data_IF_768546397644
#
_entry.id   IF_768546397644
#
_cell.length_a   1.000
_cell.length_b   1.000
_cell.length_c   1.000
_cell.angle_alpha   90.00
_cell.angle_beta   90.00
_cell.angle_gamma   90.00
#
_symmetry.space_group_name_H-M   'P 1'
#
loop_
_entity.id
_entity.type
_entity.pdbx_description
1 polymer ?
#
# COMPACT_ATOMS: atom_id res chain seq x y z
N UNK A 1 -8.91 23.16 30.67
CA UNK A 1 -8.30 23.24 29.53
C UNK A 1 -7.91 24.22 28.63
N UNK A 2 -6.83 24.30 28.08
CA UNK A 2 -6.70 25.04 26.77
C UNK A 2 -7.43 24.32 25.71
N UNK A 3 -8.41 25.04 24.71
CA UNK A 3 -8.76 24.64 23.60
C UNK A 3 -7.50 24.32 23.02
N UNK A 4 -7.58 23.69 21.77
CA UNK A 4 -6.98 23.17 20.95
C UNK A 4 -7.02 21.96 20.36
N UNK A 5 -6.94 22.32 19.01
CA UNK A 5 -8.24 21.47 17.49
C UNK A 5 -6.57 21.55 16.33
N UNK A 6 -6.51 20.79 15.83
CA UNK A 6 -5.84 20.77 14.83
C UNK A 6 -6.74 20.95 13.43
N UNK A 7 -6.22 22.30 12.53
CA UNK A 7 -7.26 22.39 11.20
C UNK A 7 -6.59 21.68 9.95
N UNK A 8 -7.17 20.97 9.53
CA UNK A 8 -6.39 20.65 8.16
C UNK A 8 -7.20 20.49 6.92
N UNK A 9 -6.03 21.76 5.94
CA UNK A 9 -7.21 22.05 4.33
C UNK A 9 -6.70 21.07 3.39
N UNK A 10 -7.82 20.70 3.32
CA UNK A 10 -7.53 19.48 1.98
C UNK A 10 -7.36 20.23 1.10
N UNK A 11 -7.80 21.02 0.58
CA UNK A 11 -7.87 21.68 -0.75
C UNK A 11 -6.79 22.24 -0.89
N UNK A 12 -5.11 22.46 0.59
CA UNK A 12 -4.11 22.30 -0.26
C UNK A 12 -3.51 20.88 -0.26
N UNK A 13 -4.02 19.64 0.45
CA UNK A 13 -3.43 18.47 -0.18
C UNK A 13 -3.60 18.31 -1.27
N UNK A 14 -4.73 18.69 -1.82
CA UNK A 14 -5.45 18.21 -3.07
C UNK A 14 -4.60 19.40 -4.36
N UNK A 15 -4.47 20.47 -4.10
CA UNK A 15 -3.25 21.65 -4.68
C UNK A 15 -1.85 20.55 -5.09
N UNK A 16 -1.10 19.99 -3.54
CA UNK A 16 0.38 19.67 -3.43
C UNK A 16 0.29 18.81 -4.52
N UNK A 17 -0.95 17.77 -4.25
CA UNK A 17 -0.76 16.33 -5.19
C UNK A 17 -0.93 16.84 -6.88
N UNK A 18 -2.17 17.59 -7.10
CA UNK A 18 -1.43 18.12 -8.31
C UNK A 18 -0.50 19.05 -8.95
N UNK A 19 -0.29 19.30 -8.10
CA UNK A 19 1.64 20.30 -8.15
C UNK A 19 2.64 19.08 -8.58
N UNK A 20 3.04 18.18 -7.79
CA UNK A 20 3.61 16.83 -7.91
C UNK A 20 3.34 15.92 -9.15
N UNK A 21 2.00 15.87 -9.09
CA UNK A 21 1.82 14.90 -10.30
C UNK A 21 2.30 16.02 -11.94
N UNK A 22 2.00 17.33 -11.78
CA UNK A 22 2.53 17.95 -13.14
C UNK A 22 4.17 17.78 -13.14
N UNK A 23 4.66 18.38 -12.14
CA UNK A 23 6.31 18.09 -11.97
C UNK A 23 6.86 16.61 -12.42
N UNK A 24 5.83 15.49 -11.99
CA UNK A 24 6.69 14.08 -12.22
C UNK A 24 6.57 13.32 -13.65
N UNK A 25 5.22 14.31 -14.63
CA UNK A 25 5.40 13.74 -15.42
C UNK A 25 5.74 12.89 -16.39
N UNK A 26 6.10 11.71 -16.92
CA UNK A 26 4.87 10.69 -17.14
C UNK A 26 4.51 9.98 -15.55
N UNK A 27 5.35 10.14 -14.85
CA UNK A 27 4.88 8.87 -13.61
C UNK A 27 3.49 9.78 -13.11
N UNK A 28 3.37 8.07 -12.14
CA UNK A 28 2.31 8.34 -11.53
C UNK A 28 2.53 8.08 -9.81
N UNK A 29 1.67 9.04 -9.63
CA UNK A 29 1.62 9.42 -8.07
C UNK A 29 1.05 8.11 -7.44
N UNK A 30 1.87 8.08 -6.15
CA UNK A 30 1.05 7.09 -5.04
C UNK A 30 1.01 8.04 -3.97
N UNK A 31 -0.18 8.23 -3.44
CA UNK A 31 0.12 9.00 -1.58
C UNK A 31 0.09 8.58 -1.14
N UNK A 32 0.65 8.59 0.35
CA UNK A 32 1.23 7.60 1.47
C UNK A 32 0.32 8.90 2.88
N UNK A 33 -1.03 7.91 2.90
CA UNK A 33 -1.77 7.95 3.95
C UNK A 33 -1.87 7.45 5.01
N UNK A 34 -1.02 6.14 5.58
CA UNK A 34 -0.83 5.67 6.03
C UNK A 34 -0.59 6.50 8.03
N UNK A 35 -0.63 5.64 8.91
CA UNK A 35 -0.83 6.27 10.25
C UNK A 35 -1.88 7.77 10.12
N UNK A 36 -3.01 7.44 9.86
CA UNK A 36 -3.93 8.10 9.90
C UNK A 36 -4.05 9.61 9.11
N UNK A 37 -3.15 9.19 7.54
CA UNK A 37 -1.96 10.17 7.43
C UNK A 37 -1.05 11.33 8.07
N UNK A 38 -0.87 10.61 8.72
CA UNK A 38 0.56 11.32 9.86
C UNK A 38 -0.52 12.09 10.91
N UNK A 39 -1.60 11.28 11.26
CA UNK A 39 -2.63 12.26 12.15
C UNK A 39 -3.49 13.65 11.37
N UNK A 40 -3.34 13.26 9.73
CA UNK A 40 -4.43 14.73 9.51
C UNK A 40 -5.73 13.80 8.52
N UNK A 41 -5.72 12.87 9.40
CA UNK A 41 -7.43 11.75 8.80
C UNK A 41 -7.24 11.29 7.83
N UNK A 42 -7.10 9.65 7.78
CA UNK A 42 -6.48 9.06 6.13
C UNK A 42 -7.85 8.97 5.40
N UNK A 43 -9.13 8.73 5.29
CA UNK A 43 -9.98 8.73 4.62
C UNK A 43 -9.93 10.48 3.57
N UNK A 44 -10.74 11.35 4.52
CA UNK A 44 -10.44 12.83 3.66
C UNK A 44 -8.81 13.02 3.08
N UNK A 45 -8.08 12.87 3.84
CA UNK A 45 -6.81 12.90 3.12
C UNK A 45 -6.54 12.01 1.82
N UNK A 46 -6.94 11.22 1.79
CA UNK A 46 -7.21 9.91 0.82
C UNK A 46 -7.90 10.57 -0.82
N UNK A 47 -9.10 10.79 -0.38
CA UNK A 47 -10.12 11.33 -1.07
C UNK A 47 -9.62 13.01 -1.92
N UNK A 48 -9.08 13.63 -1.34
CA UNK A 48 -8.03 14.64 -1.36
C UNK A 48 -6.75 14.55 -2.44
N UNK A 49 -6.22 13.69 -2.22
CA UNK A 49 -5.09 13.27 -3.00
C UNK A 49 -5.05 12.54 -4.31
N UNK A 50 -6.55 11.38 -4.56
CA UNK A 50 -7.14 10.46 -5.48
C UNK A 50 -8.10 11.88 -6.21
N UNK A 51 -8.57 13.00 -5.85
CA UNK A 51 -9.05 14.17 -6.73
C UNK A 51 -7.96 15.68 -7.03
N UNK A 52 -6.70 15.23 -6.69
CA UNK A 52 -5.53 16.07 -6.96
C UNK A 52 -4.21 15.07 -8.22
N UNK A 53 -5.19 14.11 -8.14
CA UNK A 53 -5.05 13.07 -9.37
C UNK A 53 -4.02 12.05 -9.24
N UNK A 54 -3.51 11.26 -7.81
CA UNK A 54 -2.92 10.82 -7.12
C UNK A 54 -3.61 9.09 -7.59
N UNK A 55 -2.73 8.52 -8.43
CA UNK A 55 -3.68 7.11 -8.83
C UNK A 55 -3.60 6.00 -7.83
N UNK A 56 -2.76 6.00 -7.32
CA UNK A 56 -2.53 4.59 -6.17
C UNK A 56 -2.27 5.57 -4.54
N UNK A 57 -2.99 4.86 -3.77
CA UNK A 57 -2.70 5.18 -2.50
C UNK A 57 -1.46 3.97 -1.92
N UNK A 58 -0.89 4.31 -0.91
CA UNK A 58 -0.37 3.80 0.26
C UNK A 58 -0.40 4.06 1.65
N UNK A 59 -0.33 2.80 2.53
CA UNK A 59 -0.67 2.30 3.96
C UNK A 59 0.32 1.46 4.49
N UNK A 60 0.51 1.48 5.74
CA UNK A 60 1.54 0.36 6.61
C UNK A 60 0.65 -0.71 6.93
N UNK A 61 -0.27 -1.01 7.45
CA UNK A 61 -1.15 -1.74 8.14
C UNK A 61 -2.48 -2.28 7.11
N UNK A 62 -2.69 -3.62 7.15
CA UNK A 62 -3.78 -4.02 6.01
C UNK A 62 -5.37 -3.18 6.63
N UNK A 63 -5.35 -2.89 8.33
CA UNK A 63 -6.52 -2.33 8.57
C UNK A 63 -6.86 -1.37 8.39
N UNK A 64 -5.22 -0.07 8.00
CA UNK A 64 -5.65 1.18 7.38
C UNK A 64 -6.35 1.10 6.12
N UNK A 65 -5.69 0.11 4.80
CA UNK A 65 -6.30 -0.43 3.65
C UNK A 65 -7.69 -0.50 4.03
N UNK A 66 -8.40 -1.62 5.36
CA UNK A 66 -9.62 -1.53 5.32
C UNK A 66 -10.70 -0.58 5.88
N UNK A 67 -9.90 0.28 5.99
CA UNK A 67 -10.67 1.82 6.68
C UNK A 67 -10.85 2.62 5.08
N UNK A 68 -10.29 2.36 4.25
CA UNK A 68 -10.19 3.36 3.19
C UNK A 68 -10.84 2.24 2.19
N UNK A 69 -11.17 1.26 2.23
CA UNK A 69 -12.25 0.62 1.36
C UNK A 69 -13.99 0.65 2.15
N UNK A 70 -13.81 0.55 2.88
CA UNK A 70 -14.74 0.50 3.97
C UNK A 70 -15.57 1.85 3.73
N UNK A 71 -14.88 3.17 3.62
CA UNK A 71 -15.04 4.63 3.17
C UNK A 71 -15.45 4.63 1.74
N UNK A 72 -15.12 3.16 0.33
CA UNK A 72 -16.07 3.29 -0.81
C UNK A 72 -14.65 4.00 -1.81
N UNK A 73 -13.49 3.79 -1.05
CA UNK A 73 -12.14 4.03 -2.03
C UNK A 73 -11.82 2.78 -2.71
N UNK A 74 -11.91 2.70 -4.00
CA UNK A 74 -11.83 1.83 -4.96
C UNK A 74 -10.23 2.01 -5.72
N UNK A 75 -9.77 3.14 -5.54
CA UNK A 75 -8.47 3.21 -5.94
C UNK A 75 -7.57 1.82 -5.85
N UNK A 76 -6.16 1.68 -6.32
CA UNK A 76 -5.44 0.66 -6.09
C UNK A 76 -4.77 1.22 -4.80
N UNK A 77 -4.89 0.31 -3.89
CA UNK A 77 -4.40 0.74 -2.18
C UNK A 77 -2.95 -0.48 -1.90
N UNK A 78 -1.58 0.30 -1.98
CA UNK A 78 -0.45 -0.25 -1.61
C UNK A 78 0.18 -0.55 -0.24
N UNK A 79 0.56 -2.11 0.32
CA UNK A 79 0.71 -1.77 1.64
C UNK A 79 2.29 -1.51 1.86
N UNK A 80 2.85 -0.64 2.11
CA UNK A 80 4.49 0.00 2.13
C UNK A 80 5.55 -1.23 2.95
N UNK A 81 5.21 -2.27 3.30
CA UNK A 81 5.90 -2.95 4.00
C UNK A 81 5.17 -4.79 3.99
N UNK A 82 5.71 -5.67 4.21
CA UNK A 82 5.61 -6.81 4.03
C UNK A 82 4.42 -6.99 5.35
N UNK A 83 3.30 -7.43 5.18
CA UNK A 83 2.37 -7.83 6.58
C UNK A 83 2.87 -9.04 7.32
N UNK A 84 2.28 -9.00 8.53
CA UNK A 84 2.07 -10.10 9.00
C UNK A 84 1.41 -11.55 8.41
N UNK A 85 1.68 -12.86 8.62
CA UNK A 85 0.93 -14.07 8.28
C UNK A 85 -0.40 -14.06 8.71
N UNK A 86 -0.57 -13.99 9.40
CA UNK A 86 -2.10 -13.37 10.19
C UNK A 86 -3.02 -12.41 9.30
N UNK A 87 -2.46 -11.67 8.63
CA UNK A 87 -3.20 -10.70 7.94
C UNK A 87 -3.84 -11.06 6.41
N UNK A 88 -2.77 -12.05 5.93
CA UNK A 88 -2.69 -12.36 4.43
C UNK A 88 -4.60 -12.70 4.27
N UNK A 89 -5.55 -13.28 4.97
CA UNK A 89 -6.99 -13.34 4.75
C UNK A 89 -7.21 -12.30 4.02
N UNK A 90 -6.92 -11.30 5.31
CA UNK A 90 -7.55 -9.50 5.12
C UNK A 90 -6.51 -8.56 3.84
N UNK A 91 -5.71 -9.63 3.09
CA UNK A 91 -5.14 -8.45 2.16
C UNK A 91 -5.67 -8.88 1.24
N UNK A 92 -6.75 -10.23 0.74
CA UNK A 92 -7.38 -10.80 -0.46
C UNK A 92 -8.75 -9.98 0.23
N UNK A 93 -9.32 -10.17 1.19
CA UNK A 93 -10.98 -9.70 1.38
C UNK A 93 -10.68 -8.11 0.35
N UNK A 94 -9.70 -7.45 1.10
CA UNK A 94 -9.82 -5.78 1.01
C UNK A 94 -9.06 -5.38 -0.29
N UNK A 95 -9.05 -6.48 -1.65
CA UNK A 95 -8.30 -6.39 -2.67
C UNK A 95 -7.10 -4.73 -2.19
N UNK A 96 -6.06 -5.42 -1.41
CA UNK A 96 -5.00 -4.66 -1.28
C UNK A 96 -3.70 -5.57 -2.08
N UNK A 97 -2.39 -4.37 -2.26
CA UNK A 97 -1.64 -5.01 -2.78
C UNK A 97 -0.66 -4.61 -2.19
N UNK A 98 -0.25 -6.07 -1.78
CA UNK A 98 0.88 -6.52 -0.70
C UNK A 98 2.11 -5.98 -1.20
N UNK A 99 3.15 -5.90 -0.32
CA UNK A 99 4.84 -5.68 -0.41
C UNK A 99 5.23 -7.73 0.19
N UNK A 100 6.11 -8.22 -0.46
CA UNK A 100 6.63 -9.37 0.17
C UNK A 100 8.04 -9.23 0.28
N UNK A 101 9.00 -9.73 1.03
CA UNK A 101 10.14 -9.79 0.83
C UNK A 101 10.84 -11.14 1.73
N UNK A 102 9.85 -11.89 2.15
CA UNK A 102 10.79 -13.01 2.84
C UNK A 102 9.32 -14.55 1.64
N UNK A 103 10.44 -15.50 1.66
CA UNK A 103 9.48 -16.41 0.96
C UNK A 103 8.96 -17.14 1.30
N UNK A 104 8.18 -17.09 2.73
CA UNK A 104 7.70 -17.37 3.51
C UNK A 104 6.37 -16.78 3.70
N UNK A 105 6.31 -15.15 3.73
CA UNK A 105 5.11 -14.73 3.70
C UNK A 105 4.99 -14.82 1.88
N UNK A 106 5.48 -15.00 0.72
CA UNK A 106 4.93 -15.30 -0.35
C UNK A 106 4.21 -16.67 -0.55
N UNK A 107 4.66 -17.59 -0.29
CA UNK A 107 4.06 -18.81 0.24
C UNK A 107 2.77 -18.92 0.51
N UNK A 108 2.76 -17.85 2.11
CA UNK A 108 1.22 -18.15 2.56
C UNK A 108 0.46 -17.40 1.62
N UNK A 109 0.31 -16.22 1.45
CA UNK A 109 -0.14 -15.53 0.49
C UNK A 109 -0.53 -16.14 -0.91
N UNK A 110 0.11 -17.46 -1.28
CA UNK A 110 -0.08 -18.36 -2.35
C UNK A 110 -0.91 -19.27 -2.09
N UNK A 111 -0.29 -19.94 -0.98
CA UNK A 111 -1.58 -20.99 -0.15
C UNK A 111 -2.97 -20.32 0.07
N UNK A 112 -3.17 -19.55 0.38
CA UNK A 112 -4.20 -18.40 0.78
C UNK A 112 -5.29 -17.99 -0.59
N UNK A 113 -4.41 -17.32 -1.71
CA UNK A 113 -4.68 -17.28 -3.49
C UNK A 113 -5.37 -19.03 -3.66
N UNK A 114 -4.55 -20.00 -3.57
CA UNK A 114 -5.13 -20.88 -3.63
C UNK A 114 -6.15 -21.67 -3.59
N UNK A 115 -6.01 -21.37 -1.95
CA UNK A 115 -7.55 -22.28 -0.96
C UNK A 115 -8.73 -21.21 -1.73
N UNK A 116 -8.95 -20.29 -1.92
CA UNK A 116 -10.10 -19.13 -2.42
C UNK A 116 -10.27 -19.35 -3.90
N UNK A 117 -9.17 -20.19 -4.80
CA UNK A 117 -9.65 -20.08 -6.31
C UNK A 117 -9.60 -19.04 -6.63
N UNK A 118 -9.19 -17.94 -6.11
CA UNK A 118 -8.84 -16.72 -6.87
C UNK A 118 -7.59 -16.52 -7.90
N UNK A 119 -8.06 -15.90 -8.89
CA UNK A 119 -7.14 -15.40 -10.32
C UNK A 119 -5.65 -15.16 -9.19
N UNK A 120 -4.55 -15.52 -10.23
CA UNK A 120 -3.47 -14.93 -9.63
C UNK A 120 -3.14 -13.36 -8.80
N UNK A 121 -2.75 -13.19 -7.96
CA UNK A 121 -2.98 -11.97 -6.92
C UNK A 121 -1.68 -11.60 -7.23
N UNK A 122 -1.33 -10.33 -7.53
CA UNK A 122 -0.36 -8.78 -7.71
C UNK A 122 0.37 -8.88 -6.54
N UNK A 123 1.53 -9.17 -6.46
CA UNK A 123 2.44 -8.77 -5.58
C UNK A 123 3.76 -7.91 -5.62
N UNK A 124 3.80 -6.91 -5.12
CA UNK A 124 5.14 -6.72 -5.25
C UNK A 124 6.86 -6.93 -4.56
N UNK A 125 7.68 -7.03 -4.85
CA UNK A 125 8.81 -7.67 -4.54
C UNK A 125 9.69 -6.48 -4.14
N UNK A 126 9.96 -6.27 -2.62
CA UNK A 126 10.90 -5.45 -2.22
C UNK A 126 12.36 -5.91 -2.14
N UNK A 127 13.14 -5.33 -2.51
CA UNK A 127 14.85 -5.28 -2.33
C UNK A 127 15.16 -4.12 -1.48
N UNK A 128 16.10 -4.38 -0.62
CA UNK A 128 17.47 -3.63 0.29
C UNK A 128 18.58 -3.16 -0.66
N UNK A 129 17.83 -1.85 -1.00
CA UNK A 129 19.07 -1.55 -1.88
C UNK A 129 20.56 -0.08 -1.14
N UNK A 130 20.01 -0.60 0.42
CA UNK A 130 21.07 0.41 1.17
C UNK A 130 20.74 1.18 1.94
N UNK A 131 19.16 0.57 2.03
CA UNK A 131 18.53 1.37 3.46
C UNK A 131 18.61 0.64 4.69
N UNK A 132 18.60 -0.91 4.66
CA UNK A 132 18.51 -2.15 5.69
C UNK A 132 17.50 -1.75 6.97
N UNK A 133 16.12 -1.44 6.08
CA UNK A 133 15.30 -1.32 7.34
C UNK A 133 14.16 -3.04 7.05
N UNK A 134 14.06 -2.87 6.14
CA UNK A 134 13.20 -3.64 5.16
C UNK A 134 13.19 -3.76 3.85
N UNK A 135 13.20 -5.44 2.98
CA UNK A 135 13.18 -6.01 1.78
C UNK A 135 14.53 -6.84 2.23
N UNK A 136 14.26 -8.10 0.91
CA UNK A 136 14.97 -9.31 0.50
C UNK A 136 16.50 -8.56 0.63
N UNK A 137 17.16 -9.11 0.83
CA UNK A 137 18.79 -9.17 -0.01
C UNK A 137 18.79 -9.10 -1.16
N UNK A 138 19.88 -8.50 -2.12
CA UNK A 138 19.70 -8.24 -3.58
C UNK A 138 20.24 -9.74 -4.01
N UNK A 139 21.34 -10.44 -3.35
CA UNK A 139 21.38 -11.94 -3.63
C UNK A 139 20.51 -13.30 -3.58
N UNK A 140 19.51 -12.63 -2.80
CA UNK A 140 18.04 -13.65 -2.45
C UNK A 140 17.20 -13.34 -3.83
N UNK A 141 16.97 -12.23 -4.06
CA UNK A 141 15.81 -11.75 -4.98
C UNK A 141 15.44 -12.66 -6.23
N UNK A 142 16.88 -13.25 -6.98
CA UNK A 142 16.72 -14.14 -8.19
C UNK A 142 15.90 -15.44 -7.96
N UNK A 143 15.84 -16.17 -6.31
CA UNK A 143 15.43 -16.73 -5.95
C UNK A 143 13.88 -17.07 -5.82
N UNK A 144 13.45 -15.66 -5.20
CA UNK A 144 12.17 -14.79 -4.55
C UNK A 144 11.33 -14.86 -5.68
N UNK A 145 11.94 -14.36 -6.70
CA UNK A 145 11.18 -13.94 -8.25
C UNK A 145 10.58 -15.37 -8.97
N UNK A 146 11.76 -16.42 -8.67
CA UNK A 146 10.86 -17.30 -9.44
C UNK A 146 10.27 -18.03 -8.53
N UNK A 147 10.30 -18.22 -7.13
CA UNK A 147 9.23 -18.75 -6.61
C UNK A 147 7.99 -17.98 -6.67
N UNK A 148 7.83 -16.72 -6.64
CA UNK A 148 6.57 -16.17 -7.24
C UNK A 148 6.11 -15.94 -8.23
N UNK A 149 7.03 -16.32 -9.33
CA UNK A 149 6.22 -16.29 -10.43
C UNK A 149 5.94 -17.73 -11.05
N UNK A 150 5.90 -18.88 -9.90
CA UNK A 150 5.65 -20.19 -10.14
C UNK A 150 4.59 -19.80 -9.42
N UNK A 151 4.06 -19.29 -8.61
CA UNK A 151 2.80 -19.38 -7.78
C UNK A 151 1.59 -18.46 -8.40
N UNK A 152 0.31 -18.75 -7.96
CA UNK A 152 -0.84 -17.96 -8.55
C UNK A 152 -0.61 -16.50 -8.20
#
# INVERSE_FOLDING_TARGET
>A
VRPSWVEVDLDAVRANVAAIRHRVAPSRVCAVVKADAYGHGDVPCAEAALAGGAEWLAVALVEEGARLREAGITAPVFLLSEPVHDDVAGIIEWDLIPTGYRSSFCQALAAEVTRRGADPYPIHLKVDTGMHRVGADPGDLPALVRQVAADP
#
